data_IF_379457665436
#
_entry.id   IF_379457665436
#
_cell.length_a   1.000
_cell.length_b   1.000
_cell.length_c   1.000
_cell.angle_alpha   90.00
_cell.angle_beta   90.00
_cell.angle_gamma   90.00
#
_symmetry.space_group_name_H-M   'P 1'
#
loop_
_entity.id
_entity.type
_entity.pdbx_description
1 polymer ?
#
# COMPACT_ATOMS: atom_id res chain seq x y z
N UNK A 1 -6.33 -1.63 -11.37
CA UNK A 1 -5.97 -2.43 -10.06
C UNK A 1 -5.73 -1.58 -8.98
N UNK A 2 -6.81 -2.13 -7.59
CA UNK A 2 -6.99 -0.85 -6.75
C UNK A 2 -6.20 -1.68 -5.58
N UNK A 3 -5.53 -3.29 -5.89
CA UNK A 3 -5.09 -4.16 -4.95
C UNK A 3 -6.15 -4.26 -3.82
N UNK A 4 -7.16 -3.98 -4.04
CA UNK A 4 -8.13 -4.61 -3.22
C UNK A 4 -8.71 -5.75 -3.30
N UNK A 5 -9.04 -6.61 -3.10
CA UNK A 5 -8.83 -8.25 -2.86
C UNK A 5 -10.52 -8.57 -3.32
N UNK A 6 -11.15 -7.23 -3.04
CA UNK A 6 -13.29 -7.43 -2.84
C UNK A 6 -13.52 -7.27 -4.52
N UNK A 7 -14.30 -7.44 -4.89
CA UNK A 7 -15.27 -7.57 -6.49
C UNK A 7 -16.29 -6.66 -5.85
N UNK A 8 -16.34 -5.99 -6.51
CA UNK A 8 -17.53 -4.68 -7.08
C UNK A 8 -18.49 -4.99 -8.02
N UNK A 9 -19.73 -5.49 -7.52
CA UNK A 9 -20.72 -5.32 -8.59
C UNK A 9 -21.12 -4.62 -8.66
N UNK A 10 -20.88 -4.74 -10.64
CA UNK A 10 -21.65 -3.61 -11.48
C UNK A 10 -22.66 -3.86 -12.07
N UNK A 11 -23.58 -2.57 -12.16
CA UNK A 11 -24.94 -3.36 -12.92
C UNK A 11 -25.28 -2.22 -14.19
N UNK A 12 -26.50 -2.35 -15.17
CA UNK A 12 -26.33 -1.55 -16.14
C UNK A 12 -26.54 -0.16 -15.63
N UNK A 13 -25.93 0.91 -16.17
CA UNK A 13 -25.17 2.15 -16.22
C UNK A 13 -24.55 2.57 -14.94
N UNK A 14 -23.67 1.26 -14.60
CA UNK A 14 -22.34 1.89 -13.33
C UNK A 14 -21.18 2.29 -14.29
N UNK A 15 -20.35 3.06 -13.66
CA UNK A 15 -19.32 3.52 -14.50
C UNK A 15 -17.68 1.96 -13.80
N UNK A 16 -17.33 1.71 -15.39
CA UNK A 16 -15.92 0.83 -14.96
C UNK A 16 -14.92 1.68 -14.96
N UNK A 17 -14.09 1.70 -14.57
CA UNK A 17 -12.56 2.07 -14.68
C UNK A 17 -11.58 1.21 -15.35
N UNK A 18 -10.69 2.09 -16.16
CA UNK A 18 -9.71 1.28 -16.92
C UNK A 18 -8.95 0.70 -16.02
N UNK A 19 -7.63 -0.48 -16.06
CA UNK A 19 -7.39 -0.69 -15.14
C UNK A 19 -7.87 -1.85 -14.01
N UNK A 20 -9.05 -2.14 -14.09
CA UNK A 20 -9.92 -3.28 -13.61
C UNK A 20 -9.70 -4.44 -14.47
N UNK A 21 -9.96 -5.50 -13.53
CA UNK A 21 -9.91 -6.86 -14.09
C UNK A 21 -11.61 -7.35 -13.69
N UNK A 22 -11.92 -7.92 -14.98
CA UNK A 22 -13.29 -8.64 -14.49
C UNK A 22 -13.19 -9.98 -14.56
N UNK A 23 -13.81 -10.46 -13.13
CA UNK A 23 -13.89 -11.77 -12.31
C UNK A 23 -15.08 -12.46 -12.53
N UNK A 24 -15.95 -12.22 -13.17
CA UNK A 24 -16.93 -12.54 -13.58
C UNK A 24 -17.87 -12.33 -14.46
N UNK A 25 -19.00 -12.99 -15.34
CA UNK A 25 -19.50 -12.80 -15.97
C UNK A 25 -19.16 -11.75 -17.43
N UNK A 26 -19.85 -11.30 -18.18
CA UNK A 26 -19.90 -10.77 -19.24
C UNK A 26 -19.69 -8.76 -19.63
N UNK A 27 -19.69 -7.97 -19.76
CA UNK A 27 -19.77 -6.79 -19.57
C UNK A 27 -19.29 -6.25 -21.23
N UNK A 28 -21.04 -5.17 -21.48
CA UNK A 28 -20.25 -4.40 -22.40
C UNK A 28 -20.49 -2.75 -22.09
N UNK A 29 -19.72 -2.12 -22.42
CA UNK A 29 -19.66 -0.74 -21.76
C UNK A 29 -19.10 0.31 -23.34
N UNK A 30 -19.74 1.18 -22.79
CA UNK A 30 -19.20 2.33 -23.39
C UNK A 30 -18.36 3.49 -23.09
N UNK A 31 -17.15 3.58 -23.90
CA UNK A 31 -15.89 4.19 -23.81
C UNK A 31 -16.29 6.05 -23.37
N UNK A 32 -16.32 6.49 -22.55
CA UNK A 32 -16.63 7.95 -22.17
C UNK A 32 -15.18 8.44 -22.41
N UNK A 33 -13.82 8.29 -21.87
CA UNK A 33 -12.95 8.79 -22.61
C UNK A 33 -11.94 7.93 -22.99
N UNK A 34 -11.08 8.58 -24.13
CA UNK A 34 -10.45 8.06 -24.63
C UNK A 34 -8.84 7.66 -24.57
N UNK A 35 -7.97 7.30 -24.81
CA UNK A 35 -6.61 7.24 -24.19
C UNK A 35 -5.69 9.04 -24.33
N UNK A 36 -5.09 8.91 -23.19
CA UNK A 36 -4.52 10.24 -22.86
C UNK A 36 -5.59 11.31 -21.64
N UNK A 37 -6.55 10.44 -21.21
CA UNK A 37 -7.54 11.10 -20.14
C UNK A 37 -8.01 10.41 -19.31
N UNK A 38 -7.64 8.78 -18.99
CA UNK A 38 -8.12 8.15 -18.54
C UNK A 38 -7.18 8.61 -16.72
N UNK A 39 -7.82 7.99 -15.50
CA UNK A 39 -7.35 7.97 -14.54
C UNK A 39 -5.71 7.58 -14.14
N UNK A 40 -5.64 6.43 -14.64
CA UNK A 40 -4.68 6.23 -14.82
C UNK A 40 -3.36 6.32 -16.17
N UNK A 41 -3.52 6.57 -17.06
CA UNK A 41 -2.97 7.84 -17.93
C UNK A 41 -2.64 8.68 -17.24
N UNK A 42 -2.97 10.00 -16.00
CA UNK A 42 -2.90 10.74 -15.04
C UNK A 42 -1.65 10.36 -14.44
N UNK A 43 -1.91 9.07 -13.60
CA UNK A 43 -0.87 8.61 -12.60
C UNK A 43 0.27 8.28 -13.27
N UNK A 44 0.93 7.97 -14.60
CA UNK A 44 1.75 7.74 -15.49
C UNK A 44 1.84 8.87 -15.68
N UNK A 45 1.58 9.98 -16.29
CA UNK A 45 2.19 11.09 -16.92
C UNK A 45 2.39 12.17 -15.05
N UNK A 46 1.59 12.12 -14.57
CA UNK A 46 2.29 12.23 -12.99
C UNK A 46 3.66 11.76 -12.46
N UNK A 47 3.80 10.29 -12.74
CA UNK A 47 5.17 9.75 -12.44
C UNK A 47 6.26 10.37 -13.25
N UNK A 48 5.84 10.79 -14.51
CA UNK A 48 7.02 10.83 -15.92
C UNK A 48 6.89 12.52 -15.63
N UNK A 49 6.37 13.45 -15.22
CA UNK A 49 6.97 14.49 -15.29
C UNK A 49 7.11 15.19 -13.92
N UNK A 50 7.60 14.11 -12.96
CA UNK A 50 8.07 13.93 -11.55
C UNK A 50 9.86 13.49 -11.91
N UNK A 51 9.60 12.50 -12.63
CA UNK A 51 11.06 12.45 -13.34
C UNK A 51 12.57 13.71 -14.04
N UNK A 52 11.36 14.25 -14.66
CA UNK A 52 12.29 15.41 -15.10
C UNK A 52 12.55 16.75 -14.39
N UNK A 53 12.41 16.36 -13.22
CA UNK A 53 12.94 17.41 -12.34
C UNK A 53 13.98 17.30 -11.43
N UNK A 54 15.20 18.29 -11.92
CA UNK A 54 16.36 18.13 -11.73
C UNK A 54 16.46 18.89 -10.12
N UNK A 55 16.84 18.17 -9.36
CA UNK A 55 17.53 18.32 -7.74
C UNK A 55 17.97 19.78 -7.91
N UNK A 56 17.08 20.48 -6.41
CA UNK A 56 16.55 22.03 -6.38
C UNK A 56 18.20 22.10 -5.41
N UNK A 57 19.23 21.35 -5.17
CA UNK A 57 20.18 22.04 -4.62
C UNK A 57 21.51 22.20 -5.75
N UNK A 58 21.30 21.10 -6.63
CA UNK A 58 21.99 20.95 -8.22
C UNK A 58 21.58 21.98 -8.65
N UNK A 59 20.36 22.21 -8.86
CA UNK A 59 19.71 23.80 -9.62
C UNK A 59 20.45 25.22 -9.32
N UNK A 60 20.70 25.02 -7.73
CA UNK A 60 21.16 26.07 -7.14
C UNK A 60 22.53 26.00 -7.29
N UNK A 61 23.33 25.10 -7.44
CA UNK A 61 25.05 24.84 -7.49
C UNK A 61 25.53 25.30 -8.85
N UNK A 62 24.28 24.74 -9.29
CA UNK A 62 24.74 25.63 -11.23
C UNK A 62 24.31 27.35 -11.38
N UNK A 63 22.93 27.32 -10.82
CA UNK A 63 23.41 28.87 -10.06
C UNK A 63 24.02 29.79 -10.09
N UNK A 64 24.61 29.39 -9.29
CA UNK A 64 25.86 30.02 -8.15
C UNK A 64 27.19 30.27 -9.10
N UNK A 65 27.35 28.77 -9.71
CA UNK A 65 28.66 28.72 -10.59
C UNK A 65 28.43 29.72 -11.81
N UNK A 66 27.55 29.52 -12.35
CA UNK A 66 27.32 30.47 -13.68
C UNK A 66 27.40 31.86 -13.13
N UNK A 67 26.72 32.41 -11.87
CA UNK A 67 26.79 33.91 -11.25
C UNK A 67 28.23 34.08 -10.75
N UNK A 68 29.38 33.18 -10.83
CA UNK A 68 30.43 33.24 -10.45
C UNK A 68 31.77 33.42 -12.06
N UNK A 69 31.10 33.27 -12.84
CA UNK A 69 31.87 33.54 -14.28
C UNK A 69 32.38 34.06 -15.06
N UNK A 70 31.42 36.10 -14.67
CA UNK A 70 31.88 36.79 -14.93
C UNK A 70 32.81 37.99 -13.60
N UNK A 71 32.54 36.90 -12.78
CA UNK A 71 33.89 37.61 -11.48
C UNK A 71 35.41 37.00 -11.85
N UNK A 72 35.19 36.03 -12.57
CA UNK A 72 36.73 35.14 -12.88
C UNK A 72 37.01 35.41 -13.99
N UNK A 73 36.15 36.08 -14.96
CA UNK A 73 36.86 36.24 -16.00
C UNK A 73 37.25 37.76 -16.08
N UNK A 74 36.11 38.63 -15.45
CA UNK A 74 37.11 39.84 -14.42
C UNK A 74 37.96 40.17 -13.81
N UNK A 75 38.24 38.93 -12.95
CA UNK A 75 39.45 38.61 -12.13
C UNK A 75 40.85 38.56 -12.84
N UNK A 76 40.39 37.99 -13.85
CA UNK A 76 41.22 37.05 -14.61
C UNK A 76 42.06 38.66 -15.41
N UNK A 77 41.05 39.23 -16.39
CA UNK A 77 41.73 40.32 -17.20
C UNK A 77 42.17 41.99 -16.42
N UNK A 78 41.65 41.73 -14.98
CA UNK A 78 42.61 42.98 -14.02
C UNK A 78 43.70 42.12 -13.78
N UNK A 79 43.89 40.82 -13.55
CA UNK A 79 44.89 40.54 -13.16
C UNK A 79 46.24 40.63 -14.19
N UNK A 80 45.32 40.04 -15.55
CA UNK A 80 46.60 40.56 -16.81
C UNK A 80 46.90 42.23 -17.18
N UNK A 81 45.79 42.80 -16.94
CA UNK A 81 46.27 44.65 -17.25
C UNK A 81 47.32 45.00 -16.11
N UNK A 82 47.01 44.41 -14.70
CA UNK A 82 47.83 45.04 -13.54
C UNK A 82 49.29 44.23 -13.77
N UNK A 83 49.43 43.03 -14.25
CA UNK A 83 50.75 41.80 -14.31
C UNK A 83 51.41 41.77 -15.23
N UNK A 84 50.45 42.02 -16.89
CA UNK A 84 50.92 42.06 -18.05
C UNK A 84 51.62 40.35 -18.08
N UNK A 85 51.27 39.30 -17.05
CA UNK A 85 51.80 37.94 -17.32
C UNK A 85 50.53 37.61 -17.21
N UNK A 86 50.70 36.42 -19.07
CA UNK A 86 49.53 35.70 -19.25
C UNK A 86 48.96 34.55 -18.17
N UNK A 87 50.43 33.70 -17.67
CA UNK A 87 50.16 32.53 -16.36
C UNK A 87 49.73 33.09 -15.47
N UNK A 88 50.03 34.26 -15.09
CA UNK A 88 49.23 34.62 -13.79
C UNK A 88 47.43 35.31 -13.75
N UNK A 89 47.16 35.52 -15.03
CA UNK A 89 46.16 35.34 -15.28
C UNK A 89 45.21 34.35 -15.42
N UNK A 90 45.84 33.29 -15.93
CA UNK A 90 45.57 32.13 -15.99
C UNK A 90 45.06 31.58 -14.92
N UNK A 91 45.76 31.57 -14.00
CA UNK A 91 45.93 30.88 -12.61
C UNK A 91 44.57 31.42 -12.12
N UNK A 92 43.99 32.42 -11.97
CA UNK A 92 42.62 33.11 -11.68
C UNK A 92 42.11 31.75 -12.31
N UNK A 93 41.89 31.48 -13.28
CA UNK A 93 40.47 30.85 -14.32
C UNK A 93 40.98 28.91 -13.95
N UNK A 94 41.87 28.74 -13.42
CA UNK A 94 42.48 27.13 -12.98
C UNK A 94 41.28 27.04 -11.74
N UNK A 95 41.53 27.83 -10.64
CA UNK A 95 41.01 28.12 -9.42
C UNK A 95 39.32 28.52 -9.76
N UNK A 96 38.56 27.66 -10.57
CA UNK A 96 37.25 27.70 -11.16
C UNK A 96 36.08 27.46 -10.20
N UNK A 97 36.03 27.56 -9.35
CA UNK A 97 34.51 27.20 -8.31
C UNK A 97 33.20 26.56 -8.70
N UNK A 98 33.23 27.19 -10.23
CA UNK A 98 32.24 27.00 -10.82
C UNK A 98 32.13 25.19 -11.62
N UNK A 99 33.52 25.47 -12.37
CA UNK A 99 33.60 23.69 -12.71
C UNK A 99 33.54 22.60 -11.82
N UNK A 100 34.05 22.93 -9.74
CA UNK A 100 34.12 22.23 -8.57
C UNK A 100 32.55 21.81 -8.67
N UNK A 101 31.88 22.85 -8.53
CA UNK A 101 30.21 22.85 -8.34
C UNK A 101 29.73 22.28 -9.51
N UNK A 102 30.00 22.09 -10.48
CA UNK A 102 29.33 21.95 -11.93
C UNK A 102 29.37 19.88 -11.59
N UNK A 103 30.69 19.91 -11.59
CA UNK A 103 31.20 18.11 -10.97
C UNK A 103 30.89 17.78 -9.81
N UNK A 104 31.18 18.35 -9.17
CA UNK A 104 31.36 17.56 -7.83
C UNK A 104 29.65 17.08 -7.50
N UNK A 105 28.58 17.92 -7.29
CA UNK A 105 27.29 17.58 -7.21
C UNK A 105 26.83 16.73 -7.58
N UNK A 106 26.69 16.66 -8.95
CA UNK A 106 26.53 15.38 -10.24
C UNK A 106 26.77 14.35 -9.62
N UNK A 107 28.60 13.91 -8.87
CA UNK A 107 29.08 13.06 -9.52
C UNK A 107 28.49 12.32 -7.25
N UNK A 108 28.14 13.65 -6.59
CA UNK A 108 27.58 13.56 -4.66
C UNK A 108 26.53 12.53 -5.20
N UNK A 109 25.49 13.04 -6.25
CA UNK A 109 24.21 12.43 -6.31
C UNK A 109 24.32 11.44 -7.10
N UNK A 110 24.85 10.84 -8.18
CA UNK A 110 25.61 9.35 -8.67
C UNK A 110 26.21 8.57 -7.55
N UNK A 111 26.81 8.44 -6.49
CA UNK A 111 27.41 7.90 -5.74
C UNK A 111 26.71 7.38 -4.56
N UNK A 112 25.40 8.44 -4.41
CA UNK A 112 24.28 7.86 -3.50
C UNK A 112 23.65 7.21 -3.91
N UNK A 113 23.26 7.62 -5.04
CA UNK A 113 21.98 6.55 -5.82
C UNK A 113 22.96 5.20 -6.02
N UNK A 114 24.60 5.02 -6.70
CA UNK A 114 25.09 3.70 -6.63
C UNK A 114 24.56 3.13 -5.11
N UNK A 115 24.89 3.81 -3.79
CA UNK A 115 24.74 3.15 -2.42
C UNK A 115 23.62 3.10 -2.23
N UNK A 116 22.45 3.77 -2.14
CA UNK A 116 21.35 3.05 -2.36
C UNK A 116 21.03 2.05 -3.74
N UNK A 117 21.69 2.01 -4.57
CA UNK A 117 21.27 0.44 -4.99
C UNK A 117 21.85 -0.66 -4.54
N UNK A 118 22.93 -0.73 -3.53
CA UNK A 118 23.93 -1.63 -3.14
C UNK A 118 22.58 -2.35 -1.98
N UNK A 119 21.82 -1.36 -1.55
CA UNK A 119 20.59 -1.83 -0.88
C UNK A 119 19.41 -2.05 -1.27
N UNK A 120 19.28 -2.19 -3.01
CA UNK A 120 17.96 -2.92 -3.53
C UNK A 120 17.26 -1.60 -3.63
N UNK A 121 17.56 -0.10 -3.74
CA UNK A 121 16.90 1.00 -3.88
C UNK A 121 16.90 1.26 -4.68
N UNK A 122 16.32 1.49 -5.83
CA UNK A 122 16.10 2.35 -7.03
C UNK A 122 15.85 3.76 -6.63
N UNK A 123 16.61 4.65 -6.93
CA UNK A 123 16.59 5.91 -6.93
C UNK A 123 16.29 6.52 -7.79
N UNK A 124 14.61 7.67 -8.00
CA UNK A 124 14.61 7.95 -9.26
C UNK A 124 15.10 9.30 -10.14
N UNK A 125 15.61 9.79 -9.03
CA UNK A 125 16.84 11.47 -9.11
C UNK A 125 17.27 11.87 -8.11
N UNK A 126 18.00 12.75 -7.76
CA UNK A 126 18.87 13.42 -6.75
C UNK A 126 17.59 14.12 -6.41
N UNK A 127 16.74 14.85 -6.67
CA UNK A 127 15.58 15.32 -6.13
C UNK A 127 15.07 14.40 -5.24
N UNK A 128 14.78 13.48 -5.36
CA UNK A 128 13.88 11.96 -4.10
C UNK A 128 15.06 11.99 -3.11
N UNK A 129 16.51 11.69 -3.24
CA UNK A 129 17.47 11.86 -2.20
C UNK A 129 17.34 13.07 -0.71
N UNK A 130 16.90 14.08 -1.78
CA UNK A 130 16.87 15.31 -1.16
C UNK A 130 15.56 15.49 -0.11
N UNK A 131 14.51 15.22 -0.78
CA UNK A 131 13.03 15.01 -0.25
C UNK A 131 12.89 13.67 1.27
N UNK A 132 14.08 12.84 0.79
CA UNK A 132 14.15 12.14 1.93
C UNK A 132 14.79 12.86 2.96
N UNK A 133 16.04 13.12 2.65
CA UNK A 133 16.59 13.87 3.67
C UNK A 133 15.73 14.87 4.69
N UNK A 134 15.10 15.61 4.23
CA UNK A 134 14.13 16.67 4.89
C UNK A 134 13.06 16.35 5.09
N UNK A 135 12.54 14.96 5.01
CA UNK A 135 11.35 14.28 5.56
C UNK A 135 11.33 14.34 7.04
N UNK A 136 10.12 14.61 7.38
CA UNK A 136 9.66 14.51 8.94
C UNK A 136 8.80 13.89 8.97
N UNK A 137 8.03 13.41 7.99
CA UNK A 137 6.68 12.55 8.64
C UNK A 137 6.61 11.43 7.51
N UNK A 138 6.72 9.83 7.50
CA UNK A 138 6.52 9.04 6.88
C UNK A 138 5.25 8.77 7.38
N UNK A 139 4.47 8.42 5.92
CA UNK A 139 2.80 7.47 6.12
C UNK A 139 3.31 6.27 5.10
N UNK A 140 3.16 4.97 6.16
CA UNK A 140 3.22 3.58 5.36
C UNK A 140 1.56 3.18 5.13
N UNK A 141 1.35 2.35 4.42
CA UNK A 141 0.54 1.89 3.89
C UNK A 141 0.59 0.72 5.02
N UNK A 142 -0.54 -0.18 5.55
CA UNK A 142 -0.50 -1.76 5.83
C UNK A 142 -0.44 -2.38 5.44
N UNK A 143 -1.06 -2.93 4.41
CA UNK A 143 -1.13 -4.03 3.57
C UNK A 143 0.41 -4.29 2.33
N UNK A 144 0.88 -5.22 2.75
CA UNK A 144 2.43 -5.40 1.40
C UNK A 144 3.09 -4.85 1.84
N UNK A 145 2.96 -3.55 2.72
CA UNK A 145 4.30 -2.55 2.69
C UNK A 145 4.59 -3.14 4.57
N UNK A 146 4.08 -2.87 5.90
CA UNK A 146 3.64 -3.42 6.96
C UNK A 146 3.61 -4.67 7.23
N UNK A 147 2.84 -5.59 6.10
CA UNK A 147 2.25 -6.69 6.36
C UNK A 147 2.60 -7.38 5.57
N UNK A 148 2.58 -8.81 5.24
CA UNK A 148 3.08 -9.67 4.12
C UNK A 148 2.40 -9.71 2.92
N UNK A 149 1.12 -9.43 3.03
CA UNK A 149 -0.04 -9.29 1.92
C UNK A 149 0.34 -10.39 1.61
N UNK A 150 0.06 -11.76 2.85
CA UNK A 150 -0.28 -13.04 2.45
C UNK A 150 -1.24 -13.31 3.86
N UNK A 151 -2.55 -13.27 3.71
CA UNK A 151 -3.45 -13.34 4.80
C UNK A 151 -3.29 -14.87 4.86
N UNK A 152 -3.50 -15.20 6.81
CA UNK A 152 -3.48 -16.84 6.89
C UNK A 152 -4.96 -16.99 8.01
N UNK A 153 -5.20 -17.91 7.63
CA UNK A 153 -6.01 -18.15 8.81
C UNK A 153 -5.37 -18.48 10.35
N UNK A 154 -5.63 -17.77 11.31
CA UNK A 154 -4.68 -17.48 12.47
C UNK A 154 -6.06 -18.77 13.62
N UNK A 155 -7.30 -18.73 13.20
CA UNK A 155 -7.96 -19.18 14.42
C UNK A 155 -9.22 -19.51 13.69
N UNK A 156 -9.67 -20.61 14.12
CA UNK A 156 -11.43 -20.88 14.01
C UNK A 156 -12.25 -21.16 14.96
N UNK A 157 -13.34 -20.24 15.36
CA UNK A 157 -14.10 -20.08 16.40
C UNK A 157 -15.07 -21.07 16.11
N UNK A 158 -15.44 -22.17 16.63
CA UNK A 158 -16.54 -23.01 16.89
C UNK A 158 -17.99 -22.46 17.44
N UNK A 159 -19.10 -21.97 17.26
CA UNK A 159 -20.52 -22.21 17.40
C UNK A 159 -21.24 -22.83 17.63
N UNK A 160 -21.44 -23.81 17.00
CA UNK A 160 -22.30 -25.17 16.97
C UNK A 160 -21.44 -26.42 17.65
N UNK A 161 -20.40 -26.71 17.65
CA UNK A 161 -20.01 -27.48 18.74
C UNK A 161 -19.15 -28.33 17.87
N UNK A 162 -18.99 -28.19 16.69
CA UNK A 162 -18.66 -29.37 15.37
C UNK A 162 -16.86 -29.07 15.73
N UNK A 163 -16.13 -29.45 15.13
CA UNK A 163 -14.74 -29.69 15.18
C UNK A 163 -14.49 -28.65 14.26
N UNK A 164 -13.20 -27.94 14.71
CA UNK A 164 -12.33 -26.52 13.51
C UNK A 164 -12.22 -27.22 12.15
N UNK A 165 -11.59 -28.27 12.31
CA UNK A 165 -11.33 -29.01 11.22
C UNK A 165 -12.35 -29.32 10.03
N UNK A 166 -13.38 -29.72 10.66
CA UNK A 166 -14.77 -30.02 9.80
C UNK A 166 -14.74 -28.60 9.34
N UNK A 167 -15.22 -27.78 10.39
CA UNK A 167 -15.73 -26.05 9.73
C UNK A 167 -14.65 -25.56 8.70
N UNK A 168 -13.34 -25.99 8.50
CA UNK A 168 -12.78 -25.49 7.72
C UNK A 168 -12.52 -26.18 6.86
N UNK A 169 -13.07 -27.47 6.72
CA UNK A 169 -13.06 -28.25 5.18
C UNK A 169 -13.87 -27.86 4.21
N UNK A 170 -15.32 -27.29 5.09
CA UNK A 170 -16.38 -26.94 4.30
C UNK A 170 -16.18 -25.31 4.03
N UNK A 171 -15.74 -24.88 4.94
CA UNK A 171 -15.43 -23.37 4.41
C UNK A 171 -14.30 -23.45 2.66
N UNK A 172 -13.18 -24.32 2.97
CA UNK A 172 -12.63 -24.22 2.28
C UNK A 172 -13.47 -25.06 0.55
N UNK A 173 -13.96 -26.07 1.06
CA UNK A 173 -14.74 -26.30 -0.44
C UNK A 173 -15.72 -25.01 -0.82
N UNK A 174 -15.60 -24.09 -0.29
CA UNK A 174 -16.73 -23.31 -0.26
C UNK A 174 -16.50 -22.44 -1.15
N UNK A 175 -15.23 -22.09 -0.70
CA UNK A 175 -13.99 -20.92 -0.75
C UNK A 175 -13.36 -21.15 -2.50
N UNK A 176 -12.96 -22.39 -2.45
CA UNK A 176 -11.95 -23.17 -3.58
C UNK A 176 -12.70 -22.16 -4.99
N UNK A 177 -14.01 -22.36 -5.12
CA UNK A 177 -14.61 -21.73 -6.70
C UNK A 177 -14.35 -20.07 -6.84
N UNK A 178 -14.22 -19.52 -5.95
CA UNK A 178 -13.93 -18.17 -5.54
C UNK A 178 -12.22 -17.69 -5.28
N UNK A 179 -11.44 -17.45 -6.28
CA UNK A 179 -10.07 -16.99 -5.43
C UNK A 179 -10.51 -15.53 -5.16
N UNK A 180 -10.22 -15.38 -3.92
CA UNK A 180 -9.83 -13.66 -3.71
C UNK A 180 -8.82 -13.67 -2.62
N UNK A 181 -8.66 -13.48 -1.90
CA UNK A 181 -7.21 -13.14 -0.60
C UNK A 181 -7.23 -14.11 -0.07
N UNK A 182 -8.85 -14.03 0.67
CA UNK A 182 -9.21 -14.57 1.95
C UNK A 182 -9.85 -15.83 1.54
N UNK A 183 -10.31 -16.13 0.21
CA UNK A 183 -10.78 -17.51 0.38
C UNK A 183 -9.21 -18.56 0.02
N UNK A 184 -8.47 -17.40 -0.58
CA UNK A 184 -6.93 -18.36 -0.64
C UNK A 184 -6.60 -18.89 0.54
N UNK A 185 -6.53 -18.02 1.32
CA UNK A 185 -6.26 -18.31 2.77
C UNK A 185 -6.88 -19.17 3.39
N UNK A 186 -8.52 -19.48 3.57
CA UNK A 186 -8.82 -20.96 3.79
C UNK A 186 -8.72 -22.15 2.87
N UNK A 187 -8.45 -21.85 1.84
CA UNK A 187 -8.16 -23.24 0.90
C UNK A 187 -6.94 -23.60 1.30
N UNK A 188 -5.78 -22.98 1.74
CA UNK A 188 -4.74 -23.06 1.71
C UNK A 188 -4.38 -22.87 3.48
N UNK A 189 -4.82 -23.07 4.48
CA UNK A 189 -5.24 -23.60 5.37
C UNK A 189 -5.29 -25.14 5.30
N UNK A 190 -6.24 -25.28 4.55
CA UNK A 190 -7.00 -26.77 4.64
C UNK A 190 -6.27 -27.38 3.77
N UNK A 191 -5.52 -26.75 2.87
CA UNK A 191 -4.50 -27.84 2.06
C UNK A 191 -3.31 -28.20 3.22
N UNK A 192 -2.68 -27.38 4.08
CA UNK A 192 -1.39 -27.30 4.78
C UNK A 192 -2.20 -28.50 6.45
N UNK A 193 -3.36 -28.86 6.38
CA UNK A 193 -3.46 -29.43 7.14
C UNK A 193 -3.67 -31.07 6.23
N UNK A 194 -4.00 -30.72 5.45
CA UNK A 194 -4.44 -32.23 4.92
C UNK A 194 -5.66 -32.69 4.90
N UNK A 195 -6.88 -31.74 4.73
CA UNK A 195 -8.30 -31.89 5.16
C UNK A 195 -8.69 -32.05 3.89
N UNK A 196 -8.12 -32.83 2.93
CA UNK A 196 -9.31 -33.40 1.88
C UNK A 196 -10.87 -33.49 1.62
N UNK A 197 -11.33 -32.61 1.05
CA UNK A 197 -12.90 -32.71 0.68
C UNK A 197 -13.33 -33.14 -0.60
N UNK A 198 -14.27 -34.06 -1.30
CA UNK A 198 -14.99 -34.50 -1.92
C UNK A 198 -15.66 -33.31 -2.31
N UNK A 199 -15.91 -32.99 -3.26
CA UNK A 199 -17.27 -32.26 -3.57
C UNK A 199 -18.47 -32.25 -2.99
N UNK A 200 -18.93 -31.53 -1.35
CA UNK A 200 -20.14 -31.65 -1.56
C UNK A 200 -21.08 -30.39 -1.30
N UNK A 201 -20.99 -29.87 -1.81
CA UNK A 201 -22.25 -29.40 -2.06
C UNK A 201 -22.48 -29.09 -3.66
N UNK A 202 -24.20 -28.72 -3.60
CA UNK A 202 -24.78 -28.38 -4.77
C UNK A 202 -24.24 -27.30 -5.46
N UNK A 203 -24.90 -26.58 -6.19
CA UNK A 203 -24.72 -25.45 -7.57
C UNK A 203 -24.51 -24.01 -6.49
N UNK A 204 -23.46 -23.42 -6.13
CA UNK A 204 -22.94 -22.78 -5.49
C UNK A 204 -23.62 -21.37 -6.37
N UNK A 205 -24.61 -20.31 -5.75
CA UNK A 205 -25.15 -19.45 -5.60
C UNK A 205 -23.52 -18.22 -4.59
N UNK A 206 -23.04 -17.36 -5.67
CA UNK A 206 -22.08 -16.49 -5.40
C UNK A 206 -22.74 -14.90 -5.47
N UNK A 207 -22.83 -14.07 -4.56
CA UNK A 207 -23.18 -13.14 -4.45
C UNK A 207 -22.15 -12.29 -4.08
N UNK A 208 -21.69 -11.74 -5.42
CA UNK A 208 -20.35 -10.54 -5.69
C UNK A 208 -20.53 -9.86 -4.37
N UNK A 209 -19.33 -10.03 -3.85
CA UNK A 209 -19.00 -8.77 -2.88
C UNK A 209 -19.47 -9.08 -1.33
N UNK A 210 -20.48 -9.98 -0.90
CA UNK A 210 -21.28 -10.31 -0.44
C UNK A 210 -20.35 -11.71 0.30
N UNK A 211 -20.90 -12.45 -0.13
CA UNK A 211 -20.74 -14.25 -0.06
C UNK A 211 -20.91 -15.21 -0.53
N UNK A 212 -21.27 -16.10 -0.12
CA UNK A 212 -21.27 -17.66 -0.81
C UNK A 212 -22.59 -18.11 -0.19
N UNK A 213 -23.65 -18.58 -0.91
CA UNK A 213 -24.68 -19.19 -0.53
C UNK A 213 -24.70 -20.69 -1.17
N UNK A 214 -24.81 -21.82 -0.49
CA UNK A 214 -25.32 -22.82 -0.92
C UNK A 214 -25.92 -24.19 -0.19
N UNK A 215 -26.48 -25.47 -0.28
CA UNK A 215 -26.41 -26.54 -0.02
C UNK A 215 -25.59 -27.45 0.17
N UNK A 216 -25.37 -27.75 1.44
CA UNK A 216 -24.49 -29.08 1.84
C UNK A 216 -24.99 -30.52 1.93
N UNK A 217 -25.77 -31.48 1.42
CA UNK A 217 -26.57 -31.99 2.07
C UNK A 217 -28.05 -31.36 1.93
N UNK A 218 -29.02 -31.32 3.24
CA UNK A 218 -30.20 -30.50 2.78
C UNK A 218 -30.13 -29.14 4.12
N UNK A 219 -28.95 -28.72 4.61
CA UNK A 219 -28.51 -27.76 4.83
C UNK A 219 -28.14 -26.72 4.04
N UNK A 220 -28.91 -25.15 4.54
CA UNK A 220 -28.04 -24.09 3.47
C UNK A 220 -26.64 -23.93 4.43
N UNK A 221 -26.02 -23.45 3.86
CA UNK A 221 -24.71 -22.98 4.28
C UNK A 221 -24.25 -21.82 3.46
N UNK A 222 -24.22 -20.78 4.16
CA UNK A 222 -23.69 -19.41 3.80
C UNK A 222 -22.18 -18.55 4.52
N UNK A 223 -21.21 -18.25 3.70
CA UNK A 223 -19.58 -17.83 4.61
C UNK A 223 -19.78 -16.46 3.50
N UNK A 224 -19.44 -15.45 4.56
CA UNK A 224 -19.34 -14.01 4.01
C UNK A 224 -19.33 -13.11 4.87
N UNK A 225 -19.04 -11.65 4.71
CA UNK A 225 -18.96 -10.71 5.66
C UNK A 225 -20.46 -10.93 6.64
N UNK A 226 -19.84 -9.55 7.94
CA UNK A 226 -20.70 -10.04 8.85
C UNK A 226 -22.20 -9.26 8.25
N UNK A 227 -22.28 -8.28 7.29
CA UNK A 227 -23.50 -7.88 6.91
C UNK A 227 -24.34 -8.85 5.93
N UNK A 228 -23.40 -9.63 5.47
CA UNK A 228 -23.67 -10.83 4.22
C UNK A 228 -24.74 -11.80 4.98
N UNK A 229 -23.70 -12.35 6.30
CA UNK A 229 -24.37 -13.77 6.99
C UNK A 229 -25.65 -12.81 7.91
N UNK A 230 -25.39 -11.88 8.65
CA UNK A 230 -26.48 -11.42 9.59
C UNK A 230 -27.95 -10.68 9.04
N UNK A 231 -27.36 -9.61 8.05
CA UNK A 231 -28.34 -8.60 7.78
C UNK A 231 -29.44 -9.27 6.25
N UNK A 232 -28.09 -9.65 5.30
CA UNK A 232 -28.87 -10.14 4.11
C UNK A 232 -29.84 -11.62 4.26
N UNK A 233 -28.83 -12.51 4.80
CA UNK A 233 -29.74 -14.04 5.29
C UNK A 233 -29.92 -14.28 6.17
N UNK A 234 -29.87 -13.24 7.30
CA UNK A 234 -30.85 -13.08 8.63
C UNK A 234 -30.14 -14.39 9.24
N UNK A 235 -29.06 -14.89 9.37
CA UNK A 235 -28.76 -16.05 10.84
C UNK A 235 -28.64 -15.46 11.59
N UNK A 236 -28.91 -16.30 12.72
CA UNK A 236 -29.24 -15.82 14.32
C UNK A 236 -27.64 -16.48 14.94
N UNK A 237 -27.25 -16.02 16.11
CA UNK A 237 -26.29 -16.02 16.61
C UNK A 237 -26.75 -17.53 18.07
N UNK A 238 -26.08 -18.62 18.30
CA UNK A 238 -26.28 -19.37 19.49
C UNK A 238 -26.38 -18.59 20.51
N UNK A 239 -27.58 -19.09 21.63
CA UNK A 239 -27.89 -18.54 23.12
C UNK A 239 -26.61 -18.33 23.98
N UNK A 240 -25.84 -19.63 23.83
CA UNK A 240 -24.40 -19.96 24.39
C UNK A 240 -22.97 -19.00 23.59
N UNK A 241 -23.78 -18.87 22.48
CA UNK A 241 -22.63 -17.89 21.53
C UNK A 241 -22.07 -16.58 21.76
N UNK A 242 -22.55 -15.54 22.70
CA UNK A 242 -22.80 -14.45 22.95
C UNK A 242 -21.35 -14.35 23.47
N UNK A 243 -20.77 -14.89 24.25
CA UNK A 243 -19.49 -14.50 24.91
C UNK A 243 -18.46 -15.06 24.47
N UNK A 244 -18.41 -16.17 23.56
CA UNK A 244 -17.81 -16.40 22.29
C UNK A 244 -17.49 -15.27 21.25
N UNK A 245 -18.19 -14.44 20.91
CA UNK A 245 -18.88 -13.84 19.92
C UNK A 245 -17.91 -12.10 20.01
N UNK A 246 -18.17 -11.80 21.31
CA UNK A 246 -17.86 -10.40 21.74
C UNK A 246 -16.29 -10.50 22.12
N UNK A 247 -15.87 -11.59 22.76
CA UNK A 247 -14.12 -12.28 22.44
C UNK A 247 -13.30 -12.36 21.18
N UNK A 248 -14.12 -12.43 20.07
CA UNK A 248 -13.23 -12.50 18.86
C UNK A 248 -12.23 -12.16 19.34
N UNK A 249 -10.95 -12.70 18.28
CA UNK A 249 -9.68 -11.50 18.16
C UNK A 249 -9.88 -10.50 17.80
N UNK A 250 -9.67 -9.26 17.76
CA UNK A 250 -9.30 -7.84 17.40
C UNK A 250 -8.61 -7.83 16.24
N UNK A 251 -7.26 -8.27 15.96
CA UNK A 251 -6.58 -8.19 15.24
C UNK A 251 -6.54 -8.75 13.67
N UNK A 252 -7.40 -9.51 13.42
CA UNK A 252 -7.79 -10.60 12.53
C UNK A 252 -9.36 -9.74 11.94
N UNK A 253 -9.06 -10.19 10.47
CA UNK A 253 -10.47 -9.77 9.69
C UNK A 253 -11.65 -11.49 10.17
N UNK A 254 -13.01 -11.05 10.00
CA UNK A 254 -13.63 -12.04 10.25
C UNK A 254 -14.50 -12.66 9.07
N UNK A 255 -14.48 -13.58 8.49
CA UNK A 255 -15.35 -14.44 7.90
C UNK A 255 -16.15 -15.58 8.85
N UNK A 256 -17.85 -15.08 8.40
CA UNK A 256 -18.43 -15.51 8.83
C UNK A 256 -19.13 -16.54 8.13
N UNK A 257 -19.51 -18.24 8.39
CA UNK A 257 -20.03 -19.53 8.10
C UNK A 257 -21.57 -19.47 9.38
N UNK A 258 -21.95 -19.36 8.58
CA UNK A 258 -23.90 -20.55 9.45
C UNK A 258 -23.93 -21.21 8.04
N UNK A 259 -24.50 -22.51 9.04
CA UNK A 259 -25.41 -23.30 8.68
C UNK A 259 -26.85 -23.92 9.49
N UNK A 260 -27.88 -24.34 8.39
CA UNK A 260 -29.15 -23.89 9.06
C UNK A 260 -29.50 -22.48 9.17
N UNK A 261 -29.25 -21.94 8.79
CA UNK A 261 -29.72 -20.36 9.22
C UNK A 261 -29.30 -19.74 10.88
N UNK A 262 -28.14 -20.51 11.59
CA UNK A 262 -27.18 -20.06 12.86
C UNK A 262 -25.53 -20.40 12.45
N UNK A 263 -25.46 -19.19 13.00
CA UNK A 263 -23.61 -19.02 12.86
C UNK A 263 -23.07 -20.07 13.76
N UNK A 264 -22.78 -21.40 12.55
CA UNK A 264 -21.29 -22.30 12.78
C UNK A 264 -20.31 -21.89 13.44
N UNK A 265 -19.71 -20.87 12.92
CA UNK A 265 -18.59 -20.65 12.45
C UNK A 265 -17.98 -19.09 12.12
N UNK A 266 -16.78 -18.80 13.09
CA UNK A 266 -15.91 -17.43 12.57
C UNK A 266 -14.68 -18.07 11.98
N UNK A 267 -14.01 -17.66 11.36
CA UNK A 267 -12.55 -17.92 10.50
C UNK A 267 -12.48 -16.80 10.70
N UNK A 268 -11.14 -16.71 11.43
CA UNK A 268 -10.32 -15.45 11.59
C UNK A 268 -8.81 -15.04 11.06
N UNK A 269 -8.81 -14.59 9.93
CA UNK A 269 -8.08 -13.84 9.00
C UNK A 269 -7.27 -13.04 9.71
N UNK A 270 -5.64 -13.45 9.24
CA UNK A 270 -4.49 -11.71 9.41
C UNK A 270 -4.00 -12.15 8.50
N UNK A 271 -3.58 -10.61 7.99
CA UNK A 271 -2.26 -10.59 7.19
C UNK A 271 -1.26 -10.82 8.13
N UNK A 272 -0.32 -11.24 8.17
CA UNK A 272 1.03 -11.34 9.38
C UNK A 272 1.78 -9.51 9.10
N UNK A 273 1.86 -9.38 10.33
CA UNK A 273 3.21 -8.16 9.89
C UNK A 273 4.50 -8.88 9.67
N UNK A 274 5.00 -8.25 9.32
CA UNK A 274 6.48 -8.33 8.68
C UNK A 274 7.45 -8.45 10.43
N UNK A 275 7.97 -9.10 10.66
CA UNK A 275 8.68 -9.19 11.59
C UNK A 275 9.57 -7.90 11.49
N UNK A 276 10.47 -7.71 11.20
CA UNK A 276 11.51 -6.55 10.89
C UNK A 276 10.26 -5.25 11.14
N UNK A 277 9.41 -4.78 11.08
CA UNK A 277 8.24 -3.68 11.09
C UNK A 277 8.47 -2.78 12.66
N UNK A 278 8.07 -3.78 13.73
CA UNK A 278 8.75 -2.82 14.94
C UNK A 278 9.80 -2.20 15.16
N UNK A 279 10.48 -2.96 14.43
CA UNK A 279 12.01 -2.45 14.91
C UNK A 279 12.14 -1.53 13.29
N UNK A 280 12.08 -1.35 12.76
CA UNK A 280 12.15 -0.34 11.72
C UNK A 280 11.45 0.70 11.68
N UNK A 281 10.26 0.95 12.73
CA UNK A 281 9.75 1.79 12.88
C UNK A 281 10.20 2.83 14.46
N UNK A 282 10.69 1.92 14.96
CA UNK A 282 11.45 2.44 16.12
C UNK A 282 13.12 2.72 15.71
N UNK A 283 13.72 2.27 14.45
CA UNK A 283 15.18 2.88 14.08
C UNK A 283 14.68 4.33 13.45
N UNK A 284 13.43 4.57 12.32
CA UNK A 284 12.77 5.22 12.11
C UNK A 284 12.76 6.92 13.22
N UNK A 285 12.48 6.29 13.93
CA UNK A 285 12.15 7.68 15.07
C UNK A 285 13.49 8.08 15.67
N UNK A 286 14.40 6.73 15.92
CA UNK A 286 15.37 7.41 16.26
C UNK A 286 16.39 8.17 15.38
N UNK A 287 16.20 7.82 13.99
CA UNK A 287 16.47 8.62 12.84
C UNK A 287 16.29 10.15 12.66
N UNK A 288 15.01 10.26 13.50
CA UNK A 288 15.03 11.98 14.18
C UNK A 288 13.15 12.23 12.99
N UNK A 289 12.77 11.37 12.55
CA UNK A 289 11.34 11.46 11.76
C UNK A 289 10.39 11.82 13.15
N UNK A 290 9.97 12.58 13.15
CA UNK A 290 9.05 13.28 14.35
C UNK A 290 7.32 12.69 14.07
N UNK A 291 7.18 12.11 13.36
CA UNK A 291 5.59 11.44 12.56
C UNK A 291 5.98 10.67 11.98
N UNK A 292 5.39 9.42 12.50
CA UNK A 292 4.90 8.27 11.91
C UNK A 292 3.65 7.41 11.73
N UNK A 293 3.11 7.52 10.25
CA UNK A 293 1.31 7.45 10.08
C UNK A 293 1.01 5.95 9.60
N UNK A 294 0.31 5.29 9.97
CA UNK A 294 0.06 4.58 9.30
C UNK A 294 -1.49 4.61 8.79
N UNK A 295 -1.40 4.16 7.29
CA UNK A 295 -3.04 4.53 6.58
C UNK A 295 -3.67 2.91 6.48
N UNK A 296 -5.05 2.25 6.14
CA UNK A 296 -5.60 1.02 6.15
C UNK A 296 -7.00 1.36 5.74
N UNK A 297 -7.32 0.22 4.86
CA UNK A 297 -8.85 0.35 4.66
C UNK A 297 -9.55 -0.51 5.70
N UNK A 298 -8.73 -1.08 6.63
CA UNK A 298 -9.38 -1.64 7.80
C UNK A 298 -10.21 -0.93 8.48
N UNK A 299 -10.97 -2.07 9.10
CA UNK A 299 -11.76 -1.22 10.42
C UNK A 299 -11.51 -0.49 11.44
N UNK A 300 -11.72 0.22 12.05
CA UNK A 300 -10.81 1.02 13.40
C UNK A 300 -10.20 0.46 14.30
N UNK A 301 -10.83 -0.59 14.17
CA UNK A 301 -10.35 -1.81 15.62
C UNK A 301 -9.72 -2.29 14.76
N UNK A 302 -9.22 -3.26 14.12
CA UNK A 302 -8.05 -3.56 13.23
C UNK A 302 -7.17 -2.97 12.86
N UNK A 303 -6.76 -1.47 12.88
CA UNK A 303 -6.24 -0.57 12.80
C UNK A 303 -5.22 -0.13 14.29
N UNK A 304 -6.53 -0.11 14.99
CA UNK A 304 -5.85 0.48 16.34
C UNK A 304 -4.65 -0.30 17.04
N UNK A 305 -5.40 -2.01 16.78
CA UNK A 305 -4.27 -2.93 17.04
C UNK A 305 -3.02 -3.52 16.50
N UNK A 306 -2.90 -3.06 15.70
CA UNK A 306 -2.22 -3.28 14.63
C UNK A 306 -1.17 -2.02 14.50
N UNK A 307 -1.60 -0.63 15.15
CA UNK A 307 -0.49 0.42 15.41
C UNK A 307 -0.24 0.44 16.32
N UNK A 308 -0.83 0.29 17.47
CA UNK A 308 -0.18 0.14 18.76
C UNK A 308 0.85 -1.38 18.71
N UNK A 309 0.71 -2.39 18.10
CA UNK A 309 1.76 -3.75 17.96
C UNK A 309 3.12 -2.99 17.21
N UNK A 310 2.88 -2.60 16.01
CA UNK A 310 4.31 -1.88 15.49
C UNK A 310 4.48 -0.53 16.03
N UNK A 311 3.90 0.60 17.05
CA UNK A 311 4.47 1.30 17.62
C UNK A 311 4.58 2.85 16.74
N UNK A 312 3.75 2.81 15.60
CA UNK A 312 3.18 4.27 14.90
C UNK A 312 2.71 5.03 15.99
N UNK A 313 2.91 6.99 15.61
CA UNK A 313 2.44 7.62 16.53
C UNK A 313 0.92 7.71 15.96
N UNK A 314 0.49 7.97 15.12
CA UNK A 314 -0.80 7.96 14.37
C UNK A 314 -1.33 6.42 13.31
N UNK A 315 -2.41 6.48 13.25
CA UNK A 315 -3.22 5.39 12.26
C UNK A 315 -4.42 6.06 12.10
N UNK A 316 -4.71 5.94 10.56
CA UNK A 316 -6.05 6.28 9.76
C UNK A 316 -6.57 4.87 9.05
N UNK A 317 -7.88 4.52 10.03
CA UNK A 317 -8.83 3.48 9.33
C UNK A 317 -10.18 3.78 8.40
N UNK A 318 -10.30 2.70 7.35
CA UNK A 318 -11.27 2.89 6.42
C UNK A 318 -10.86 3.95 5.36
N UNK A 319 -9.71 4.07 5.15
CA UNK A 319 -9.46 5.02 4.28
C UNK A 319 -9.29 4.80 2.74
N UNK A 320 -9.62 5.41 2.25
CA UNK A 320 -9.80 5.07 0.10
C UNK A 320 -8.58 5.74 -0.25
N UNK A 321 -8.05 5.17 -1.48
CA UNK A 321 -6.98 5.56 -2.21
C UNK A 321 -6.54 7.34 -2.63
N UNK A 322 -7.82 7.68 -2.41
CA UNK A 322 -8.27 9.16 -2.63
C UNK A 322 -7.69 9.89 -0.96
N UNK A 323 -8.26 9.03 0.26
CA UNK A 323 -7.94 10.04 1.79
C UNK A 323 -6.32 9.82 1.60
N UNK A 324 -5.47 8.99 0.84
CA UNK A 324 -4.21 9.33 1.38
C UNK A 324 -3.73 9.98 0.24
N UNK A 325 -3.94 10.82 -0.34
CA UNK A 325 -3.31 11.77 -1.31
C UNK A 325 -3.67 13.02 -0.86
N UNK A 326 -4.94 13.06 -0.42
CA UNK A 326 -5.74 14.38 0.32
C UNK A 326 -4.70 14.61 1.81
N UNK A 327 -4.59 13.76 2.17
CA UNK A 327 -4.00 13.83 4.03
C UNK A 327 -2.16 14.31 3.29
N UNK A 328 -1.50 13.70 2.00
CA UNK A 328 -0.55 13.80 1.84
C UNK A 328 -0.24 15.47 1.52
N UNK A 329 -1.28 15.88 0.53
CA UNK A 329 -1.72 16.99 -0.11
C UNK A 329 -1.73 18.34 1.73
N UNK A 330 -2.72 17.93 2.53
CA UNK A 330 -2.74 18.59 3.69
C UNK A 330 -1.75 19.08 4.39
N UNK A 331 -0.84 17.63 4.48
CA UNK A 331 0.41 17.76 5.39
C UNK A 331 1.68 18.84 4.97
N UNK A 332 2.12 18.70 2.95
CA UNK A 332 2.48 19.56 1.83
C UNK A 332 2.35 21.04 2.58
N UNK A 333 0.60 21.44 2.50
CA UNK A 333 0.25 22.85 2.47
C UNK A 333 0.44 23.59 4.32
N UNK A 334 0.90 22.74 5.15
CA UNK A 334 1.37 22.68 6.34
C UNK A 334 2.64 23.39 6.50
N UNK A 335 3.30 22.97 4.95
CA UNK A 335 4.93 23.15 4.75
C UNK A 335 5.42 21.63 5.53
N UNK A 336 4.90 21.15 5.79
CA UNK A 336 5.68 19.65 5.67
C UNK A 336 6.09 19.05 4.78
N UNK A 337 7.29 17.82 5.11
CA UNK A 337 7.95 17.12 4.18
C UNK A 337 7.26 15.54 4.09
N UNK A 338 6.56 14.75 3.56
CA UNK A 338 6.07 13.74 3.73
C UNK A 338 6.31 12.73 2.95
N UNK A 339 7.43 11.51 3.16
CA UNK A 339 6.96 10.00 2.67
C UNK A 339 6.06 9.40 2.43
N UNK A 340 5.41 8.45 1.69
CA UNK A 340 4.32 7.94 1.58
C UNK A 340 5.03 6.53 0.87
N UNK A 341 4.95 5.35 1.89
CA UNK A 341 5.55 3.87 1.90
C UNK A 341 4.29 2.85 1.38
N UNK A 342 4.14 2.51 0.16
CA UNK A 342 3.19 1.83 -0.02
C UNK A 342 3.94 0.53 -0.96
N UNK A 343 2.62 -0.58 -1.66
CA UNK A 343 2.92 -1.47 -2.50
C UNK A 343 2.77 -1.36 -3.79
N UNK A 344 1.91 -0.50 -3.98
CA UNK A 344 0.77 -0.24 -5.22
C UNK A 344 0.50 0.79 -5.90
N UNK A 345 -0.22 0.53 -6.78
CA UNK A 345 -0.66 1.99 -7.79
C UNK A 345 -1.65 2.38 -7.04
N UNK A 346 -2.41 2.42 -5.45
CA UNK A 346 -3.28 2.74 -4.93
C UNK A 346 -2.85 4.13 -4.21
N UNK A 347 -1.08 3.95 -3.70
CA UNK A 347 -0.53 4.45 -3.09
C UNK A 347 0.17 5.76 -3.73
N UNK A 348 0.28 5.29 -5.35
CA UNK A 348 1.25 6.46 -6.22
C UNK A 348 0.90 7.79 -6.25
N UNK A 349 -0.32 8.36 -6.12
CA UNK A 349 -1.12 9.41 -6.21
C UNK A 349 -0.94 10.14 -5.22
N UNK A 350 -0.02 9.43 -3.80
CA UNK A 350 0.15 10.44 -2.61
C UNK A 350 1.82 10.94 -2.93
#
# INVERSE_FOLDING_TARGET
>A
MTGESQPVRKEPGSYVYAGTALEEGEITFKVEKSAGSTRYERIVQMIEDSEKLKSSVEGKASNLADALVPWSLGGTALTYLLTRNATKALSILMVDFSCALKLAMPLAVLSAMREASQHHITVKGGKFLEAVAEAETIVFDKTGTLTKAKPVVSDVVSFNGMEKEELLRIAACLEEHFPHSMANAVVQEAKKRHLVHEEMHSRVDYIVAHGIATYVGEERVVIGSHHFVFEDEKCTLPEDGKEKFENLPENCSHLYMAIGGQLAAVICIEDPLREEAPSVIRQLKEAGFKRIVMMTGDSERTAAAIAKRVGVDDYFSEVLPEDKARFVEEEKAKGHKVIMIGDGINDSPA
#
